data_IF_700699646882
#
_entry.id   IF_700699646882
#
_cell.length_a   1.000
_cell.length_b   1.000
_cell.length_c   1.000
_cell.angle_alpha   90.00
_cell.angle_beta   90.00
_cell.angle_gamma   90.00
#
_symmetry.space_group_name_H-M   'P 1'
#
loop_
_entity.id
_entity.type
_entity.pdbx_description
1 polymer ?
#
# COMPACT_ATOMS: atom_id res chain seq x y z
N UNK A 1 8.29 6.38 2.48
CA UNK A 1 7.71 7.23 1.83
C UNK A 1 6.99 6.58 0.21
N UNK A 2 8.26 6.14 -0.34
CA UNK A 2 7.19 5.31 -2.02
C UNK A 2 5.81 4.24 -1.29
N UNK A 3 5.91 3.25 -0.13
CA UNK A 3 5.43 2.26 0.16
C UNK A 3 4.07 2.60 0.93
N UNK A 4 4.09 4.17 1.54
CA UNK A 4 2.85 4.60 1.76
C UNK A 4 2.06 5.26 1.29
N UNK A 5 2.61 5.89 0.20
CA UNK A 5 2.27 6.32 -1.01
C UNK A 5 1.18 5.54 -1.94
N UNK A 6 2.16 4.08 -2.34
CA UNK A 6 1.48 3.30 -3.05
C UNK A 6 0.53 2.85 -1.81
N UNK A 7 0.21 2.67 -1.02
CA UNK A 7 -0.96 2.02 0.47
C UNK A 7 -2.08 2.89 -0.06
N UNK A 8 -1.87 4.09 0.09
CA UNK A 8 -3.36 4.08 -0.15
C UNK A 8 -3.65 5.08 -1.66
N UNK A 9 -2.67 5.61 -2.37
CA UNK A 9 -2.83 6.02 -3.67
C UNK A 9 -2.63 5.09 -4.80
N UNK A 10 -2.53 3.95 -4.72
CA UNK A 10 -2.76 3.07 -5.50
C UNK A 10 -3.91 2.01 -5.55
N UNK A 11 -4.88 2.79 -4.47
CA UNK A 11 -6.04 1.68 -3.79
C UNK A 11 -7.32 2.05 -4.73
N UNK A 12 -8.15 1.26 -5.10
CA UNK A 12 -9.12 1.35 -6.05
C UNK A 12 -10.17 2.07 -4.76
N UNK A 13 -10.39 2.14 -3.66
CA UNK A 13 -11.70 2.33 -2.37
C UNK A 13 -10.53 2.96 -1.61
N UNK A 14 -11.55 3.92 -0.69
CA UNK A 14 -11.43 3.88 0.33
C UNK A 14 -10.81 3.36 1.65
N UNK A 15 -9.94 3.82 2.36
CA UNK A 15 -9.50 3.14 3.42
C UNK A 15 -10.28 2.20 4.46
N UNK A 16 -11.29 2.90 4.49
CA UNK A 16 -12.11 2.63 6.05
C UNK A 16 -13.67 1.98 4.66
N UNK A 17 -13.37 1.57 3.51
CA UNK A 17 -14.39 0.78 2.57
C UNK A 17 -14.73 -0.97 3.38
N UNK A 18 -15.96 -1.17 3.66
CA UNK A 18 -16.50 -2.15 4.19
C UNK A 18 -16.52 -2.83 3.06
N UNK A 19 -16.71 -2.87 1.60
CA UNK A 19 -17.06 -3.53 0.38
C UNK A 19 -16.03 -4.02 0.12
N UNK A 20 -15.26 -4.90 0.58
CA UNK A 20 -14.06 -5.55 0.20
C UNK A 20 -14.07 -6.23 -1.40
N UNK A 21 -14.62 -6.10 -2.00
CA UNK A 21 -14.81 -6.78 -3.47
C UNK A 21 -14.16 -5.39 -4.53
N UNK A 22 -14.52 -4.13 -3.86
CA UNK A 22 -13.91 -2.76 -4.58
C UNK A 22 -12.67 -2.72 -4.37
N UNK A 23 -11.86 -3.04 -3.42
CA UNK A 23 -10.51 -3.14 -2.86
C UNK A 23 -9.74 -4.05 -3.41
N UNK A 24 -8.93 -3.15 -4.36
CA UNK A 24 -7.62 -3.81 -5.33
C UNK A 24 -6.44 -2.79 -4.98
N UNK A 25 -5.59 -3.39 -5.49
CA UNK A 25 -4.01 -2.60 -5.96
C UNK A 25 -4.39 -2.14 -7.52
N UNK A 26 -4.66 -0.69 -7.71
CA UNK A 26 -4.18 -1.00 -9.08
C UNK A 26 -2.85 -0.38 -9.75
N UNK A 27 -2.70 -1.74 -10.63
CA UNK A 27 -1.06 -1.93 -11.53
C UNK A 27 -1.01 -0.21 -12.38
N UNK A 28 -1.90 0.33 -12.62
CA UNK A 28 -1.64 1.37 -13.75
C UNK A 28 -1.49 2.89 -13.10
N UNK A 29 -2.15 2.67 -11.46
CA UNK A 29 -2.01 3.69 -10.26
C UNK A 29 -0.01 3.85 -10.22
N UNK A 30 0.05 2.26 -9.69
CA UNK A 30 1.11 2.20 -9.09
C UNK A 30 2.79 2.47 -10.33
N UNK A 31 2.09 1.77 -11.65
CA UNK A 31 2.86 2.46 -12.66
C UNK A 31 3.27 3.82 -13.05
N UNK A 32 2.13 4.56 -12.39
CA UNK A 32 2.57 5.97 -12.77
C UNK A 32 3.10 6.68 -11.37
N UNK A 33 2.92 5.95 -10.62
CA UNK A 33 3.60 6.86 -9.34
C UNK A 33 5.62 6.48 -9.42
N UNK A 34 5.34 5.02 -9.74
CA UNK A 34 6.93 4.67 -9.79
C UNK A 34 7.77 5.40 -10.76
N UNK A 35 6.75 5.50 -11.89
CA UNK A 35 7.70 6.66 -12.94
C UNK A 35 8.00 7.85 -12.53
N UNK A 36 6.90 8.19 -11.89
CA UNK A 36 7.44 9.84 -11.16
C UNK A 36 8.39 9.93 -10.47
N UNK A 37 8.38 8.59 -9.77
CA UNK A 37 9.20 8.61 -8.02
C UNK A 37 10.96 8.35 -8.42
N UNK A 38 10.95 7.47 -9.36
CA UNK A 38 12.29 6.78 -9.94
C UNK A 38 12.85 7.91 -11.15
N UNK A 39 11.92 9.01 -11.85
CA UNK A 39 12.25 10.20 -12.65
C UNK A 39 12.68 11.05 -11.60
N UNK A 40 12.25 11.34 -10.53
CA UNK A 40 12.43 12.34 -9.54
C UNK A 40 13.92 12.10 -8.64
N UNK A 41 14.59 10.93 -8.75
CA UNK A 41 14.96 9.63 -7.84
C UNK A 41 16.83 9.70 -8.60
N UNK A 42 16.57 10.01 -10.05
CA UNK A 42 17.55 9.62 -10.88
C UNK A 42 18.47 8.17 -10.77
N UNK A 43 19.66 8.82 -10.43
CA UNK A 43 20.84 8.23 -10.31
C UNK A 43 21.18 7.86 -8.30
N UNK A 44 20.17 8.34 -7.70
CA UNK A 44 20.45 8.44 -6.13
C UNK A 44 19.98 7.22 -5.69
N UNK A 45 19.69 6.31 -6.02
CA UNK A 45 18.89 5.24 -5.73
C UNK A 45 19.93 3.86 -5.78
N UNK A 46 20.24 3.03 -4.88
CA UNK A 46 20.91 1.92 -5.32
C UNK A 46 19.90 0.62 -5.92
N UNK A 47 20.83 -0.24 -6.13
CA UNK A 47 19.91 -1.55 -7.04
C UNK A 47 19.01 -2.25 -5.61
N UNK A 48 20.03 -2.11 -4.84
CA UNK A 48 18.94 -2.39 -3.13
C UNK A 48 17.38 -1.92 -3.27
N UNK A 49 17.53 -0.95 -3.34
CA UNK A 49 16.26 -0.07 -2.80
C UNK A 49 15.13 0.07 -4.00
N UNK A 50 15.22 0.49 -5.26
CA UNK A 50 14.86 0.10 -6.31
C UNK A 50 14.33 -1.70 -6.01
N UNK A 51 15.01 -2.30 -6.26
CA UNK A 51 14.80 -3.97 -6.30
C UNK A 51 13.33 -4.27 -4.54
N UNK A 52 13.25 -3.41 -3.87
CA UNK A 52 12.61 -3.71 -2.77
C UNK A 52 11.15 -2.72 -2.44
N UNK A 53 10.71 -1.99 -3.85
CA UNK A 53 10.28 -0.93 -3.56
C UNK A 53 9.29 -1.51 -3.47
N UNK A 54 8.73 -2.79 -4.45
CA UNK A 54 6.91 -3.53 -4.33
C UNK A 54 7.40 -4.43 -3.06
N UNK A 55 8.11 -4.42 -2.58
CA UNK A 55 8.22 -5.40 -0.95
C UNK A 55 7.85 -4.00 0.13
N UNK A 56 8.22 -2.76 -0.13
CA UNK A 56 8.08 -1.74 0.69
C UNK A 56 7.02 -1.76 0.83
N UNK A 57 6.14 -1.29 -0.51
CA UNK A 57 4.79 -1.20 -0.75
C UNK A 57 3.81 -1.85 0.11
N UNK A 58 3.98 -3.69 0.23
CA UNK A 58 3.23 -4.84 0.72
C UNK A 58 3.50 -4.45 2.55
N UNK A 59 4.56 -4.03 2.63
CA UNK A 59 5.52 -3.61 4.20
C UNK A 59 4.31 -2.77 4.78
N UNK A 60 4.58 -1.35 4.30
CA UNK A 60 4.20 -0.29 4.73
C UNK A 60 2.42 -0.23 5.08
N UNK A 61 1.76 -1.05 3.95
CA UNK A 61 0.21 -1.27 4.25
C UNK A 61 0.08 -2.27 4.95
N UNK A 62 0.92 -3.59 5.43
CA UNK A 62 0.58 -4.76 6.19
C UNK A 62 0.81 -3.45 7.90
N UNK A 63 1.95 -3.17 7.51
CA UNK A 63 2.18 -2.29 9.03
C UNK A 63 1.36 -1.31 9.53
N UNK A 64 0.71 -0.57 8.87
CA UNK A 64 -0.35 0.50 8.76
C UNK A 64 -2.01 -0.72 9.33
N UNK A 65 -1.78 -1.66 8.89
CA UNK A 65 -3.48 -3.04 8.64
C UNK A 65 -3.16 -3.11 10.38
N UNK A 66 -1.87 -3.40 10.68
CA UNK A 66 -1.58 -4.43 11.94
C UNK A 66 -1.85 -3.27 12.96
N UNK A 67 -1.31 -1.86 12.98
CA UNK A 67 -1.21 -0.74 13.39
C UNK A 67 -3.63 -0.14 13.51
N UNK A 68 -3.75 -0.66 12.67
CA UNK A 68 -5.28 -0.34 12.62
C UNK A 68 -6.09 -1.71 13.61
N UNK A 69 -5.65 -2.77 13.61
CA UNK A 69 -5.64 -3.65 14.27
C UNK A 69 -5.70 -3.48 15.55
N UNK A 70 -4.46 -2.74 16.15
CA UNK A 70 -4.34 -2.56 17.67
C UNK A 70 -4.85 -1.33 18.14
N UNK A 71 -5.19 -0.57 17.52
CA UNK A 71 -5.67 0.73 17.99
C UNK A 71 -6.95 0.27 18.56
N UNK A 72 -7.89 -0.95 17.52
CA UNK A 72 -9.39 -1.17 17.32
C UNK A 72 -9.16 -1.96 18.98
N UNK A 73 -8.44 -3.12 18.88
CA UNK A 73 -8.29 -3.54 19.96
C UNK A 73 -7.94 -3.31 21.16
N UNK A 74 -7.44 -2.33 21.35
CA UNK A 74 -6.93 -1.00 22.37
C UNK A 74 -8.09 -0.04 22.61
N UNK A 75 -9.57 -0.30 21.92
CA UNK A 75 -10.42 0.75 22.03
C UNK A 75 -10.61 1.95 21.68
N UNK A 76 -9.97 1.93 20.28
CA UNK A 76 -9.30 3.04 19.15
C UNK A 76 -8.79 4.54 20.09
N UNK A 77 -7.91 4.02 20.61
CA UNK A 77 -7.06 5.80 21.40
C UNK A 77 -6.55 5.97 20.58
N UNK A 78 -6.02 5.54 19.56
CA UNK A 78 -5.04 6.57 18.28
C UNK A 78 -5.24 7.15 17.49
N UNK A 79 -5.81 6.42 16.19
CA UNK A 79 -7.03 6.53 15.23
C UNK A 79 -8.01 7.64 15.30
N UNK A 80 -8.30 8.74 15.34
CA UNK A 80 -9.76 9.19 15.26
C UNK A 80 -10.80 8.52 13.89
N UNK A 81 -11.77 8.08 15.06
CA UNK A 81 -13.01 6.86 14.22
C UNK A 81 -14.54 7.98 14.30
N UNK A 82 -15.27 7.56 13.60
CA UNK A 82 -16.28 8.33 13.07
C UNK A 82 -17.56 7.04 13.56
N UNK A 83 -17.56 5.54 13.60
CA UNK A 83 -18.44 4.70 14.02
C UNK A 83 -17.79 3.96 14.86
N UNK A 84 -18.79 2.69 15.40
CA UNK A 84 -17.79 1.37 15.69
C UNK A 84 -17.30 0.74 14.22
N UNK A 85 -16.18 -0.10 14.97
CA UNK A 85 -15.58 -0.98 14.33
C UNK A 85 -14.85 0.16 13.01
N UNK A 86 -14.31 1.39 13.07
CA UNK A 86 -14.25 1.78 11.60
C UNK A 86 -12.45 1.21 11.82
N UNK A 87 -11.51 0.96 12.93
CA UNK A 87 -10.45 0.35 12.50
C UNK A 87 -10.45 -0.59 12.12
N UNK A 88 -11.07 -1.45 12.71
CA UNK A 88 -11.55 -2.84 11.74
C UNK A 88 -11.81 -2.98 10.18
N UNK A 89 -12.52 -2.21 10.34
CA UNK A 89 -12.79 -1.95 8.64
C UNK A 89 -11.58 -1.27 7.75
N UNK A 90 -11.14 -0.31 7.96
CA UNK A 90 -9.32 0.15 7.63
C UNK A 90 -8.23 -1.58 7.81
N UNK A 91 -7.85 -2.00 8.94
CA UNK A 91 -7.22 -2.75 8.82
C UNK A 91 -7.88 -3.78 7.75
N UNK A 92 -9.07 -4.38 7.46
CA UNK A 92 -9.82 -5.36 6.92
C UNK A 92 -9.22 -5.29 5.19
N UNK A 93 -9.37 -3.28 4.81
CA UNK A 93 -8.86 -3.08 3.56
C UNK A 93 -7.40 -3.12 3.66
N UNK A 94 -6.59 -2.91 4.56
CA UNK A 94 -5.26 -2.56 3.99
C UNK A 94 -4.77 -4.46 4.14
N UNK A 95 -5.66 -5.43 4.35
CA UNK A 95 -5.06 -6.72 4.85
C UNK A 95 -5.27 -7.21 3.54
N UNK A 96 -6.68 -6.44 2.73
CA UNK A 96 -7.15 -7.20 1.63
C UNK A 96 -6.02 -6.40 0.27
N UNK A 97 -5.55 -5.59 0.76
CA UNK A 97 -4.25 -4.99 -0.04
C UNK A 97 -3.18 -5.43 -0.41
N UNK A 98 -2.96 -5.96 1.01
CA UNK A 98 -1.53 -7.05 1.16
C UNK A 98 -1.91 -8.05 0.49
N UNK A 99 -2.44 -8.69 0.34
CA UNK A 99 -2.98 -10.18 -0.32
C UNK A 99 -2.92 -9.92 -1.61
N UNK A 100 -3.75 -9.10 -2.19
CA UNK A 100 -3.80 -8.60 -3.47
C UNK A 100 -2.31 -7.93 -4.18
N UNK A 101 -1.36 -7.80 -3.91
CA UNK A 101 -0.09 -6.32 -3.60
C UNK A 101 0.80 -8.29 -4.29
N UNK A 102 0.39 -9.50 -3.05
CA UNK A 102 1.17 -10.32 -3.22
C UNK A 102 0.80 -11.06 -4.49
N UNK A 103 -0.50 -11.54 -4.62
CA UNK A 103 -1.01 -11.87 -6.24
C UNK A 103 -0.28 -11.47 -6.93
N UNK A 104 0.20 -10.35 -7.26
CA UNK A 104 0.32 -9.14 -7.91
C UNK A 104 2.19 -9.00 -8.24
N UNK A 105 2.58 -9.71 -7.08
CA UNK A 105 4.21 -9.11 -6.88
C UNK A 105 5.09 -9.54 -8.28
N UNK A 106 4.73 -10.25 -8.67
CA UNK A 106 5.91 -10.68 -10.13
C UNK A 106 5.32 -9.35 -11.12
N UNK A 107 3.77 -9.22 -11.07
CA UNK A 107 3.81 -7.81 -12.37
C UNK A 107 4.39 -6.44 -11.49
N UNK A 108 4.57 -6.43 -10.32
CA UNK A 108 4.87 -5.01 -9.49
C UNK A 108 6.50 -4.66 -9.73
N UNK A 109 7.00 -6.03 -9.63
CA UNK A 109 8.66 -6.02 -10.32
C UNK A 109 8.29 -5.67 -11.50
N UNK A 110 7.84 -6.53 -12.32
CA UNK A 110 8.31 -6.20 -13.83
C UNK A 110 8.20 -4.76 -13.41
N UNK A 111 7.25 -3.94 -13.27
CA UNK A 111 7.09 -2.70 -14.10
C UNK A 111 8.00 -1.74 -13.15
N UNK A 112 8.62 -2.20 -11.65
CA UNK A 112 9.62 -1.00 -11.44
C UNK A 112 10.91 -1.57 -12.57
N UNK A 113 11.42 -2.55 -12.69
CA UNK A 113 11.96 -2.75 -14.32
C UNK A 113 12.36 -1.95 -15.35
N UNK A 114 10.78 -1.73 -15.83
CA UNK A 114 10.54 -1.32 -16.93
C UNK A 114 10.60 -0.11 -16.58
N UNK A 115 10.38 0.59 -15.89
CA UNK A 115 10.58 2.17 -15.65
C UNK A 115 11.94 2.40 -14.62
N UNK A 116 13.12 1.81 -14.71
CA UNK A 116 13.78 1.73 -13.80
C UNK A 116 14.57 2.66 -15.44
N UNK A 117 14.83 3.95 -14.99
CA UNK A 117 16.02 4.57 -16.25
C UNK A 117 17.20 4.07 -16.74
#
# INVERSE_FOLDING_TARGET
>A
DFGDSIRFGASTAAEDEKDLSKVSMSLPLFRAYANGFLGACDDQLVDAEIETLPQGARLMTLECGVRFLTDFLSGDTYFRVHRPEHNLDRCRTQFKLVQDMEDKMDAMHRIIKEERP
#
